data_IF_056664160534
#
_entry.id   IF_056664160534
#
_cell.length_a   1.000
_cell.length_b   1.000
_cell.length_c   1.000
_cell.angle_alpha   90.00
_cell.angle_beta   90.00
_cell.angle_gamma   90.00
#
_symmetry.space_group_name_H-M   'P 1'
#
loop_
_entity.id
_entity.type
_entity.pdbx_description
1 polymer ?
#
# COMPACT_ATOMS: atom_id res chain seq x y z
N UNK A 1 -1.65 -11.48 -38.01
CA UNK A 1 -2.19 -12.36 -36.99
C UNK A 1 -1.33 -11.82 -35.72
N UNK A 2 -2.13 -10.32 -35.35
CA UNK A 2 -1.36 -9.61 -34.26
C UNK A 2 -1.77 -10.52 -32.58
N UNK A 3 -0.63 -10.72 -32.17
CA UNK A 3 -0.85 -11.42 -31.19
C UNK A 3 -1.40 -10.71 -30.06
N UNK A 4 -2.78 -10.86 -29.60
CA UNK A 4 -3.85 -10.50 -28.61
C UNK A 4 -2.88 -10.51 -27.59
N UNK A 5 -2.06 -9.06 -27.16
CA UNK A 5 -1.07 -8.97 -25.96
C UNK A 5 -2.58 -8.74 -24.65
N UNK A 6 -2.73 -9.70 -24.21
CA UNK A 6 -4.28 -9.81 -23.50
C UNK A 6 -3.47 -9.34 -21.87
N UNK A 7 -2.44 -8.46 -21.90
CA UNK A 7 -2.24 -7.76 -20.90
C UNK A 7 -3.34 -6.60 -19.82
N UNK A 8 -3.80 -6.62 -18.87
CA UNK A 8 -4.79 -6.59 -17.98
C UNK A 8 -4.04 -4.68 -18.04
N UNK A 9 -5.74 -3.96 -18.13
CA UNK A 9 -5.31 -2.61 -18.57
C UNK A 9 -5.73 -2.55 -16.87
N UNK A 10 -4.91 -1.35 -16.35
CA UNK A 10 -4.59 -1.60 -14.82
C UNK A 10 -4.92 0.68 -14.71
N UNK A 11 -5.70 0.77 -13.78
CA UNK A 11 -5.50 2.07 -13.02
C UNK A 11 -4.61 2.28 -11.88
N UNK A 12 -3.27 3.09 -11.89
CA UNK A 12 -2.39 3.46 -11.55
C UNK A 12 -2.44 4.71 -10.37
N UNK A 13 -3.58 4.39 -8.85
CA UNK A 13 -3.81 5.57 -8.27
C UNK A 13 -3.06 5.93 -7.16
N UNK A 14 -2.20 7.06 -6.90
CA UNK A 14 -0.86 6.81 -5.85
C UNK A 14 -1.87 8.02 -4.91
N UNK A 15 -1.41 8.09 -3.64
CA UNK A 15 -1.85 8.99 -2.37
C UNK A 15 -0.34 9.52 -2.23
N UNK A 16 -0.42 10.84 -2.60
CA UNK A 16 0.78 11.66 -2.61
C UNK A 16 0.82 12.63 -1.21
N UNK A 17 -0.26 12.11 -0.24
CA UNK A 17 0.66 12.46 0.85
C UNK A 17 1.27 11.67 1.89
N UNK A 18 0.89 10.39 1.66
CA UNK A 18 1.17 8.80 2.73
C UNK A 18 2.14 8.03 1.54
N UNK A 19 2.63 8.31 0.68
CA UNK A 19 3.88 8.20 -0.25
C UNK A 19 4.88 8.88 -0.38
N UNK A 20 5.65 9.25 0.09
CA UNK A 20 7.33 9.90 0.28
C UNK A 20 8.34 8.89 0.15
N UNK A 21 7.59 8.02 0.68
CA UNK A 21 9.21 7.13 0.08
C UNK A 21 9.11 6.50 -1.27
N UNK A 22 8.25 6.41 -1.93
CA UNK A 22 7.77 6.00 -3.62
C UNK A 22 8.70 6.62 -4.50
N UNK A 23 8.68 8.35 -4.45
CA UNK A 23 9.48 9.08 -4.69
C UNK A 23 10.97 8.05 -4.98
N UNK A 24 11.47 7.40 -4.26
CA UNK A 24 12.80 6.95 -4.86
C UNK A 24 12.79 5.78 -5.24
N UNK A 25 11.58 4.87 -5.21
CA UNK A 25 11.15 3.66 -6.28
C UNK A 25 10.30 3.69 -7.02
N UNK A 26 10.30 4.59 -7.99
CA UNK A 26 9.35 4.84 -9.36
C UNK A 26 9.14 4.28 -9.68
N UNK A 27 10.39 3.83 -10.52
CA UNK A 27 10.78 3.29 -11.70
C UNK A 27 10.59 1.76 -11.09
N UNK A 28 11.43 1.66 -9.77
CA UNK A 28 10.55 -0.23 -9.32
C UNK A 28 9.60 -0.26 -9.42
N UNK A 29 8.43 0.31 -8.90
CA UNK A 29 7.04 0.77 -8.95
C UNK A 29 6.51 0.25 -9.68
N UNK A 30 6.79 0.53 -11.15
CA UNK A 30 6.16 0.86 -12.44
C UNK A 30 6.64 -0.90 -13.10
N UNK A 31 7.63 -1.00 -12.69
CA UNK A 31 8.73 -2.06 -13.15
C UNK A 31 7.70 -3.52 -12.38
N UNK A 32 7.46 -3.10 -11.35
CA UNK A 32 6.57 -3.95 -10.58
C UNK A 32 5.11 -4.27 -10.85
N UNK A 33 4.72 -3.14 -11.32
CA UNK A 33 3.29 -3.25 -12.04
C UNK A 33 3.01 -3.95 -13.09
N UNK A 34 3.71 -3.45 -13.85
CA UNK A 34 4.31 -4.41 -15.26
C UNK A 34 4.04 -5.52 -15.25
N UNK A 35 4.61 -6.31 -14.38
CA UNK A 35 4.43 -7.82 -13.84
C UNK A 35 2.62 -8.01 -13.76
N UNK A 36 1.85 -7.48 -13.92
CA UNK A 36 0.30 -7.11 -13.27
C UNK A 36 -0.68 -7.09 -14.87
N UNK A 37 -0.25 -5.86 -15.33
CA UNK A 37 -0.56 -5.70 -16.48
C UNK A 37 0.16 -3.96 -16.87
N UNK A 38 -1.05 -3.27 -17.97
CA UNK A 38 -0.78 -2.29 -18.52
C UNK A 38 -1.19 -1.28 -17.93
N UNK A 39 -0.17 -0.20 -17.12
CA UNK A 39 -0.64 0.78 -16.55
C UNK A 39 -1.36 1.75 -17.26
N UNK A 40 -2.43 1.44 -17.95
CA UNK A 40 -3.30 2.88 -19.10
C UNK A 40 -3.42 4.00 -18.33
N UNK A 41 -4.01 3.84 -16.94
CA UNK A 41 -3.86 5.64 -16.38
C UNK A 41 -3.29 5.40 -15.49
N UNK A 42 -2.65 6.62 -15.19
CA UNK A 42 -1.92 6.79 -14.33
C UNK A 42 -1.67 8.22 -13.49
N UNK A 43 -2.61 8.05 -12.25
CA UNK A 43 -2.61 9.42 -11.53
C UNK A 43 -2.24 9.62 -10.43
N UNK A 44 -1.56 10.79 -9.54
CA UNK A 44 -1.26 11.41 -8.15
C UNK A 44 -2.31 12.19 -7.69
N UNK A 45 -2.66 12.26 -6.77
CA UNK A 45 -3.58 12.70 -5.88
C UNK A 45 -2.85 13.32 -4.46
N UNK A 46 -2.80 14.90 -4.58
CA UNK A 46 -2.36 15.73 -3.34
C UNK A 46 -2.57 17.19 -3.43
N UNK A 47 -2.21 18.10 -2.74
CA UNK A 47 -2.14 19.46 -2.64
C UNK A 47 -0.62 19.77 -3.18
N UNK A 48 -0.73 20.21 -4.39
CA UNK A 48 0.68 20.55 -5.10
C UNK A 48 0.58 21.93 -4.56
N UNK A 49 0.24 22.88 -3.83
CA UNK A 49 0.43 24.09 -3.62
C UNK A 49 1.58 23.79 -2.15
N UNK A 50 1.88 22.35 -1.75
CA UNK A 50 2.73 22.33 -0.71
C UNK A 50 4.19 21.93 -0.89
N UNK A 51 5.04 22.52 -0.62
CA UNK A 51 6.60 22.57 -0.82
C UNK A 51 7.23 20.95 -0.26
N UNK A 52 6.22 20.51 0.50
CA UNK A 52 6.23 18.90 0.73
C UNK A 52 6.55 18.20 -1.14
N UNK A 53 5.26 18.18 -1.72
CA UNK A 53 5.21 17.76 -3.32
C UNK A 53 6.18 18.10 -4.27
N UNK A 54 7.23 19.11 -4.18
CA UNK A 54 7.68 20.03 -5.02
C UNK A 54 8.56 18.83 -5.81
N UNK A 55 8.94 18.04 -5.04
CA UNK A 55 10.03 16.60 -5.38
C UNK A 55 9.11 15.73 -7.03
N UNK A 56 8.15 15.51 -6.71
CA UNK A 56 7.12 15.19 -8.05
C UNK A 56 7.24 15.73 -9.07
N UNK A 57 7.38 17.33 -9.17
CA UNK A 57 7.50 18.04 -10.26
C UNK A 57 8.22 17.28 -11.24
N UNK A 58 9.53 16.65 -11.56
CA UNK A 58 10.65 16.24 -12.38
C UNK A 58 10.17 14.98 -12.56
N UNK A 59 9.21 14.12 -11.10
CA UNK A 59 8.99 12.46 -11.82
C UNK A 59 7.71 12.44 -12.47
N UNK A 60 6.76 13.13 -12.12
CA UNK A 60 5.44 12.92 -12.95
C UNK A 60 5.60 12.92 -14.69
N UNK A 61 6.22 14.08 -15.54
CA UNK A 61 6.51 13.82 -16.55
C UNK A 61 7.15 12.41 -17.11
N UNK A 62 8.26 12.32 -16.16
CA UNK A 62 9.03 10.84 -16.99
C UNK A 62 8.45 9.79 -16.68
N UNK A 63 7.28 9.57 -15.99
CA UNK A 63 6.41 8.60 -15.78
C UNK A 63 5.09 8.80 -16.31
N UNK A 64 4.77 9.63 -16.71
CA UNK A 64 3.48 10.42 -17.85
C UNK A 64 2.10 9.99 -16.73
N UNK A 65 2.90 10.45 -15.35
CA UNK A 65 1.56 10.53 -13.97
C UNK A 65 1.05 11.64 -14.18
N UNK A 66 -0.46 11.81 -14.35
CA UNK A 66 -1.42 13.15 -14.32
C UNK A 66 -1.56 13.47 -12.70
N UNK A 67 -0.97 14.29 -12.29
CA UNK A 67 -1.34 15.20 -10.94
C UNK A 67 -2.79 15.82 -10.80
N UNK A 68 -3.24 15.34 -10.01
CA UNK A 68 -5.15 15.39 -9.13
C UNK A 68 -4.77 16.53 -8.29
N UNK A 69 -4.84 17.88 -8.59
CA UNK A 69 -4.96 18.86 -7.30
C UNK A 69 -6.24 18.96 -6.39
N UNK A 70 -5.84 18.65 -5.30
CA UNK A 70 -7.05 18.68 -4.28
C UNK A 70 -6.65 19.57 -3.13
N UNK A 71 -7.51 20.93 -3.06
CA UNK A 71 -6.98 21.64 -2.20
C UNK A 71 -7.58 21.31 -0.94
N UNK A 72 -6.93 21.32 0.00
CA UNK A 72 -7.24 21.19 1.43
C UNK A 72 -7.69 22.10 2.30
N UNK A 73 -9.30 22.31 2.22
CA UNK A 73 -10.03 23.60 2.98
C UNK A 73 -10.15 23.55 4.21
N UNK A 74 -9.74 22.44 4.89
CA UNK A 74 -9.29 22.42 6.12
C UNK A 74 -8.40 21.87 6.23
N UNK A 75 -7.17 22.26 7.47
CA UNK A 75 -6.02 21.21 7.98
C UNK A 75 -6.81 20.18 9.03
N UNK A 76 -5.85 19.26 8.28
CA UNK A 76 -6.29 17.08 8.83
C UNK A 76 -7.44 16.89 8.88
N UNK A 77 -8.00 17.28 7.47
CA UNK A 77 -9.31 16.52 6.89
C UNK A 77 -8.86 16.22 5.43
N UNK A 78 -9.43 14.57 5.26
CA UNK A 78 -8.98 13.64 4.05
C UNK A 78 -9.76 13.91 2.71
N UNK A 79 -9.08 15.55 2.12
CA UNK A 79 -10.00 15.79 1.24
C UNK A 79 -9.56 15.29 -0.20
N UNK A 80 -8.07 14.84 -0.04
CA UNK A 80 -7.30 14.46 -0.84
C UNK A 80 -7.58 12.60 -1.21
N UNK A 81 -7.92 11.96 -0.35
CA UNK A 81 -8.51 10.69 -0.54
C UNK A 81 -9.75 10.67 -0.80
N UNK A 82 -10.78 11.77 -0.47
CA UNK A 82 -12.36 11.75 -1.28
C UNK A 82 -12.07 12.09 -2.61
N UNK A 83 -11.23 12.82 -2.95
CA UNK A 83 -10.61 13.14 -4.29
C UNK A 83 -10.68 11.77 -5.09
N UNK A 84 -9.37 11.01 -4.82
CA UNK A 84 -9.14 9.99 -5.02
C UNK A 84 -10.40 9.19 -5.07
N UNK A 85 -10.87 8.99 -4.26
CA UNK A 85 -12.15 7.64 -3.99
C UNK A 85 -13.18 7.91 -5.17
N UNK A 86 -13.32 9.40 -5.10
CA UNK A 86 -14.53 9.92 -6.49
C UNK A 86 -14.25 9.73 -8.10
N UNK A 87 -12.86 9.88 -8.22
CA UNK A 87 -12.32 9.52 -9.73
C UNK A 87 -12.03 8.06 -9.57
N UNK A 88 -11.33 7.66 -9.04
CA UNK A 88 -11.45 5.84 -8.71
C UNK A 88 -12.48 5.38 -9.08
N UNK A 89 -13.96 5.80 -8.30
CA UNK A 89 -15.19 4.92 -8.81
C UNK A 89 -15.54 5.74 -9.91
N UNK A 90 -15.32 6.92 -10.64
CA UNK A 90 -15.79 7.02 -11.75
C UNK A 90 -14.68 6.42 -12.90
N UNK A 91 -13.90 6.00 -12.81
CA UNK A 91 -12.93 5.18 -13.44
C UNK A 91 -13.57 3.95 -13.81
N UNK A 92 -14.00 3.30 -12.26
CA UNK A 92 -14.61 1.96 -12.17
C UNK A 92 -15.97 1.86 -13.00
N UNK A 93 -16.21 2.37 -13.34
CA UNK A 93 -17.66 2.76 -14.20
C UNK A 93 -17.56 3.13 -15.91
N UNK A 94 -16.03 3.93 -16.27
CA UNK A 94 -16.61 4.52 -17.54
C UNK A 94 -14.99 4.13 -18.21
N UNK A 95 -14.06 3.90 -17.45
CA UNK A 95 -13.18 3.24 -18.35
C UNK A 95 -12.75 1.60 -18.45
N UNK A 96 -12.72 0.64 -19.76
CA UNK A 96 -12.56 -0.44 -19.90
C UNK A 96 -11.10 -0.92 -19.10
N UNK A 97 -11.20 -0.87 -17.54
CA UNK A 97 -9.99 -1.24 -16.64
C UNK A 97 -10.32 -2.40 -16.65
N UNK A 98 -9.12 -3.61 -15.87
CA UNK A 98 -9.25 -4.70 -15.64
C UNK A 98 -9.22 -4.84 -14.19
N UNK A 99 -8.16 -4.14 -13.63
CA UNK A 99 -7.43 -3.61 -12.13
C UNK A 99 -7.46 -2.06 -11.89
N UNK A 100 -7.32 -2.57 -10.15
CA UNK A 100 -6.80 -1.09 -9.69
C UNK A 100 -5.51 -1.59 -8.73
N UNK A 101 -4.27 -0.56 -9.31
CA UNK A 101 -2.99 -0.59 -8.38
C UNK A 101 -3.34 0.56 -7.44
N UNK A 102 -3.38 0.61 -5.79
CA UNK A 102 -3.92 1.49 -4.91
C UNK A 102 -2.08 1.27 -4.36
N UNK A 103 -1.63 3.18 -4.60
CA UNK A 103 -0.37 3.05 -3.74
C UNK A 103 -0.73 4.08 -2.89
N UNK A 104 -1.48 3.31 -1.68
CA UNK A 104 -0.86 4.00 -0.08
C UNK A 104 -0.80 3.56 1.04
N UNK A 105 -0.81 3.84 1.97
CA UNK A 105 -0.46 2.75 3.71
C UNK A 105 -2.05 3.20 4.37
N UNK A 106 -2.97 4.01 3.85
CA UNK A 106 -3.88 4.74 4.36
C UNK A 106 -4.80 3.60 4.46
N UNK A 107 -5.72 3.02 5.49
CA UNK A 107 -6.43 1.84 5.70
C UNK A 107 -8.06 2.55 5.13
N UNK A 108 -8.21 4.18 5.14
CA UNK A 108 -9.25 4.64 4.88
C UNK A 108 -9.82 3.92 3.15
N UNK A 109 -8.93 3.66 2.59
CA UNK A 109 -9.02 3.08 1.20
C UNK A 109 -9.74 1.97 0.89
N UNK A 110 -9.32 0.92 2.15
CA UNK A 110 -10.12 -0.68 2.50
C UNK A 110 -11.48 -0.89 1.63
N UNK A 111 -12.35 0.01 2.32
CA UNK A 111 -13.57 0.17 1.42
C UNK A 111 -13.41 0.10 -0.18
N UNK A 112 -12.82 1.26 -0.26
CA UNK A 112 -12.80 1.06 -2.07
C UNK A 112 -11.75 0.22 -2.57
N UNK A 113 -10.81 -0.81 -1.73
CA UNK A 113 -10.26 -2.26 -2.69
C UNK A 113 -11.50 -2.75 -2.38
N UNK A 114 -12.09 -3.15 -1.52
CA UNK A 114 -13.12 -3.86 -1.42
C UNK A 114 -14.30 -3.84 -2.54
N UNK A 115 -14.68 -2.55 -2.54
CA UNK A 115 -16.01 -2.33 -3.82
C UNK A 115 -15.47 -2.63 -5.32
N UNK A 116 -13.86 -2.34 -5.22
CA UNK A 116 -13.27 -2.99 -6.54
C UNK A 116 -13.35 -4.70 -6.83
N UNK A 117 -13.22 -5.06 -6.08
CA UNK A 117 -13.13 -6.38 -6.01
C UNK A 117 -14.86 -6.91 -6.33
N UNK A 118 -15.86 -6.44 -5.91
CA UNK A 118 -16.82 -6.79 -5.48
C UNK A 118 -17.54 -6.34 -6.58
N UNK A 119 -16.71 -5.18 -7.95
CA UNK A 119 -16.85 -4.84 -9.22
C UNK A 119 -16.19 -6.22 -10.24
N UNK A 120 -15.73 -7.12 -9.34
CA UNK A 120 -15.08 -7.91 -10.50
C UNK A 120 -13.91 -7.64 -11.17
N UNK A 121 -13.06 -6.30 -10.59
CA UNK A 121 -12.03 -6.09 -10.47
C UNK A 121 -11.10 -6.79 -9.79
N UNK A 122 -9.56 -6.64 -11.09
CA UNK A 122 -8.30 -6.66 -9.37
C UNK A 122 -7.81 -6.07 -8.72
N UNK A 123 -7.20 -5.97 -7.45
CA UNK A 123 -6.79 -5.05 -6.76
C UNK A 123 -5.56 -4.86 -6.44
N UNK A 124 -4.32 -4.26 -6.40
CA UNK A 124 -2.76 -4.39 -6.24
C UNK A 124 -2.69 -3.36 -5.50
N UNK A 125 -1.95 -3.87 -3.96
CA UNK A 125 -1.84 -2.69 -2.93
C UNK A 125 -0.55 -2.57 -2.97
N UNK A 126 -0.19 -1.29 -3.18
CA UNK A 126 1.52 -0.89 -3.03
C UNK A 126 1.60 0.21 -1.54
N UNK A 127 2.72 -0.36 -0.60
CA UNK A 127 2.12 0.54 1.05
C UNK A 127 3.28 0.05 1.26
N UNK A 128 3.68 0.12 2.60
CA UNK A 128 4.54 0.54 3.64
C UNK A 128 4.46 -1.06 4.38
N UNK A 129 5.26 -2.13 4.69
CA UNK A 129 5.10 -3.05 5.98
C UNK A 129 4.08 -2.47 7.05
N UNK A 130 4.36 -1.60 7.89
CA UNK A 130 3.65 -1.10 8.61
C UNK A 130 1.67 -0.93 8.32
N UNK A 131 1.26 -1.27 7.03
CA UNK A 131 -0.32 -0.56 7.12
C UNK A 131 -1.08 -1.89 7.36
N UNK A 132 -2.33 -1.31 7.80
CA UNK A 132 -3.30 -2.32 8.39
C UNK A 132 -3.44 -3.56 7.64
N UNK A 133 -3.66 -4.52 8.51
CA UNK A 133 -3.91 -5.90 7.77
C UNK A 133 -5.67 -5.55 7.22
N UNK A 134 -6.61 -5.11 7.80
CA UNK A 134 -7.78 -4.73 6.49
C UNK A 134 -7.71 -4.14 5.05
N UNK A 135 -6.45 -3.34 4.69
CA UNK A 135 -6.23 -2.88 3.44
C UNK A 135 -5.38 -4.03 2.75
N UNK A 136 -4.48 -4.52 3.39
CA UNK A 136 -4.25 -5.79 3.05
C UNK A 136 -4.52 -6.68 2.49
N UNK A 137 -5.63 -7.83 3.62
CA UNK A 137 -7.03 -8.49 3.12
C UNK A 137 -8.00 -7.88 2.11
N UNK A 138 -7.97 -6.46 2.01
CA UNK A 138 -8.89 -6.21 0.60
C UNK A 138 -8.17 -6.36 -0.89
N UNK A 139 -6.58 -6.62 -1.24
CA UNK A 139 -6.28 -6.80 -1.87
C UNK A 139 -6.25 -8.16 -2.51
N UNK A 140 -6.11 -8.06 -3.81
CA UNK A 140 -5.91 -9.72 -4.56
C UNK A 140 -4.10 -9.84 -4.52
N UNK A 141 -3.37 -9.26 -4.66
CA UNK A 141 -2.27 -9.21 -4.50
C UNK A 141 -1.56 -7.68 -3.61
N UNK A 142 -0.40 -7.99 -3.01
CA UNK A 142 -0.04 -6.80 -2.17
C UNK A 142 0.90 -6.72 -1.75
N UNK A 143 2.53 -5.50 -2.28
CA UNK A 143 3.18 -5.41 -2.54
C UNK A 143 4.23 -4.37 -1.06
N UNK A 144 4.73 -4.70 -0.59
CA UNK A 144 5.47 -3.59 0.28
C UNK A 144 6.63 -2.66 0.11
N UNK A 145 6.85 -1.39 0.02
CA UNK A 145 7.92 -0.75 -0.68
C UNK A 145 9.32 -1.09 -0.32
N UNK A 146 9.53 -1.62 1.03
CA UNK A 146 10.82 -2.40 1.47
C UNK A 146 11.41 -3.40 0.22
N UNK A 147 10.13 -4.26 0.21
CA UNK A 147 10.55 -5.22 -1.12
C UNK A 147 11.33 -4.76 -2.71
N UNK A 148 10.48 -3.82 -2.69
CA UNK A 148 11.10 -2.87 -3.60
C UNK A 148 12.19 -2.58 -3.77
N UNK A 149 12.36 -1.53 -2.75
CA UNK A 149 13.72 -1.30 -2.18
C UNK A 149 15.30 -2.23 -2.52
N UNK A 150 14.91 -3.62 -2.65
CA UNK A 150 16.03 -4.54 -1.98
C UNK A 150 16.03 -5.14 -3.36
N UNK A 151 15.46 -4.77 -4.19
CA UNK A 151 15.43 -5.13 -5.51
C UNK A 151 16.50 -4.11 -6.79
N UNK A 152 16.50 -3.02 -5.94
CA UNK A 152 16.97 -1.70 -6.77
C UNK A 152 18.55 -2.15 -6.35
N UNK A 153 18.82 -2.85 -5.23
CA UNK A 153 20.72 -3.07 -4.27
C UNK A 153 20.84 -4.20 -5.51
N UNK A 154 19.89 -5.11 -5.85
CA UNK A 154 20.38 -6.50 -6.25
C UNK A 154 20.96 -5.93 -7.74
N UNK A 155 20.28 -5.13 -8.59
CA UNK A 155 20.70 -4.95 -10.01
C UNK A 155 21.94 -4.18 -10.07
N UNK A 156 22.35 -3.95 -9.50
CA UNK A 156 23.36 -2.76 -9.39
C UNK A 156 24.98 -3.92 -8.79
N UNK A 157 25.05 -5.14 -8.92
CA UNK A 157 26.02 -6.12 -8.24
C UNK A 157 26.50 -7.22 -9.65
N UNK A 158 25.85 -7.00 -10.62
CA UNK A 158 26.55 -8.36 -11.88
C UNK A 158 26.99 -7.74 -12.74
N UNK A 159 28.19 -7.20 -12.84
CA UNK A 159 29.38 -7.38 -13.75
C UNK A 159 30.73 -7.18 -12.85
N UNK A 160 31.18 -8.15 -12.43
CA UNK A 160 32.70 -8.30 -12.88
C UNK A 160 33.09 -9.98 -11.80
N UNK A 161 33.38 -11.11 -13.09
CA UNK A 161 34.75 -11.55 -12.43
C UNK A 161 34.34 -12.79 -11.76
N UNK A 162 33.89 -13.66 -12.76
CA UNK A 162 34.17 -15.49 -12.37
C UNK A 162 35.96 -15.74 -12.21
N UNK A 163 36.10 -15.94 -10.72
CA UNK A 163 37.01 -17.12 -10.64
C UNK A 163 37.33 -17.86 -9.57
N UNK A 164 37.20 -19.23 -10.00
CA UNK A 164 37.04 -20.31 -9.05
C UNK A 164 38.41 -20.53 -7.97
N UNK A 165 38.48 -20.79 -7.06
CA UNK A 165 39.20 -21.38 -6.32
C UNK A 165 39.08 -22.24 -4.91
N UNK A 166 38.88 -23.91 -4.02
CA UNK A 166 39.23 -24.94 -4.05
C UNK A 166 38.63 -24.59 -2.42
N UNK A 167 37.82 -25.44 -2.10
CA UNK A 167 37.57 -26.24 -0.59
C UNK A 167 38.90 -26.17 -0.20
N UNK A 168 38.83 -26.25 1.32
CA UNK A 168 38.65 -27.58 1.94
C UNK A 168 37.93 -27.68 3.65
N UNK A 169 37.67 -29.18 3.40
CA UNK A 169 36.30 -29.70 4.03
C UNK A 169 37.62 -29.32 5.66
N UNK A 170 36.86 -29.01 6.97
CA UNK A 170 36.95 -29.44 8.00
C UNK A 170 35.78 -29.83 9.02
N UNK A 171 35.05 -30.94 9.25
CA UNK A 171 34.49 -31.11 11.01
C UNK A 171 34.86 -31.00 12.08
N UNK A 172 33.98 -30.38 13.24
CA UNK A 172 33.61 -31.23 13.90
C UNK A 172 33.10 -30.50 14.84
N UNK A 173 31.99 -30.82 15.92
CA UNK A 173 31.22 -31.11 16.84
C UNK A 173 31.34 -30.50 17.74
N UNK A 174 30.19 -29.59 18.81
CA UNK A 174 29.86 -30.12 19.71
C UNK A 174 27.85 -29.55 20.30
N UNK A 175 27.75 -30.49 20.41
CA UNK A 175 26.48 -30.12 21.38
C UNK A 175 26.51 -29.52 22.94
N UNK A 176 25.67 -28.34 22.92
CA UNK A 176 25.23 -28.78 24.59
C UNK A 176 24.00 -28.05 24.80
N UNK A 177 22.80 -29.26 25.30
CA UNK A 177 21.61 -29.02 25.85
C UNK A 177 21.70 -28.36 27.12
N UNK A 178 20.68 -27.30 27.17
CA UNK A 178 20.19 -27.04 28.74
C UNK A 178 18.98 -27.16 28.51
N UNK A 179 18.12 -27.21 29.43
CA UNK A 179 16.36 -27.51 29.84
C UNK A 179 16.07 -26.31 30.62
N UNK A 180 14.74 -26.74 29.93
CA UNK A 180 13.37 -25.88 31.00
C UNK A 180 13.35 -25.48 32.12
N UNK A 181 12.91 -24.52 32.37
CA UNK A 181 12.01 -24.38 33.63
C UNK A 181 10.94 -23.80 33.05
N UNK A 182 9.70 -24.30 33.68
CA UNK A 182 8.14 -23.88 33.65
C UNK A 182 8.47 -23.75 35.09
N UNK A 183 7.32 -22.52 35.19
CA UNK A 183 6.49 -22.55 36.30
C UNK A 183 5.28 -20.93 36.43
N UNK A 184 4.60 -20.93 36.61
CA UNK A 184 3.06 -21.71 36.57
C UNK A 184 2.09 -20.24 36.47
N UNK A 185 0.78 -20.54 35.83
CA UNK A 185 -0.58 -19.90 35.56
C UNK A 185 -1.21 -19.17 37.43
N UNK A 186 -1.57 -17.67 37.06
CA UNK A 186 -2.26 -17.52 38.52
C UNK A 186 -3.17 -16.56 38.15
N UNK A 187 -4.64 -16.87 38.29
CA UNK A 187 -5.57 -16.30 38.02
C UNK A 187 -6.02 -15.29 38.88
N UNK A 188 -6.43 -13.87 38.59
CA UNK A 188 -7.36 -13.19 39.37
C UNK A 188 -8.36 -12.72 38.51
N UNK A 189 -9.57 -12.98 39.18
CA UNK A 189 -10.78 -12.20 38.75
C UNK A 189 -10.88 -11.08 39.25
N UNK A 190 -10.94 -9.54 38.92
CA UNK A 190 -11.19 -8.72 39.16
C UNK A 190 -12.65 -8.26 38.85
N UNK A 191 -13.69 -8.62 39.55
CA UNK A 191 -15.13 -7.88 39.95
C UNK A 191 -15.58 -6.55 39.06
N UNK A 192 -16.22 -6.48 38.51
CA UNK A 192 -17.08 -5.47 37.79
C UNK A 192 -17.78 -4.43 38.81
N UNK A 193 -17.76 -3.13 39.31
CA UNK A 193 -19.25 -2.36 40.17
C UNK A 193 -19.78 -1.45 39.00
N UNK A 194 -21.14 -1.94 39.24
CA UNK A 194 -22.49 -1.15 39.61
C UNK A 194 -22.59 0.11 38.39
N UNK A 195 -23.68 -0.32 37.60
CA UNK A 195 -24.76 0.76 36.89
C UNK A 195 -25.44 1.88 37.88
N UNK A 196 -25.37 3.14 36.97
CA UNK A 196 -25.83 3.90 37.67
C UNK A 196 -26.46 5.01 36.45
N UNK A 197 -27.97 4.50 36.55
CA UNK A 197 -29.12 4.79 35.82
C UNK A 197 -29.16 6.45 36.42
N UNK A 198 -29.46 7.22 35.38
CA UNK A 198 -29.88 8.55 35.54
C UNK A 198 -30.81 9.08 34.20
N UNK A 199 -32.18 8.90 34.79
CA UNK A 199 -33.16 9.37 34.33
C UNK A 199 -33.53 10.93 34.65
N UNK A 200 -33.60 11.48 33.77
CA UNK A 200 -34.71 13.11 33.45
C UNK A 200 -35.20 13.30 32.18
N UNK A 201 -36.24 12.64 31.92
CA UNK A 201 -37.43 13.57 32.09
C UNK A 201 -37.90 14.80 31.39
N UNK A 202 -39.02 14.71 30.53
CA UNK A 202 -39.42 15.50 29.63
C UNK A 202 -40.06 16.58 29.70
N UNK A 203 -39.38 17.80 29.23
CA UNK A 203 -40.65 18.93 28.76
C UNK A 203 -40.90 18.95 27.88
N UNK A 204 -41.71 18.84 27.29
CA UNK A 204 -42.61 20.02 26.37
C UNK A 204 -42.70 21.16 26.49
N UNK A 205 -43.19 22.05 25.68
CA UNK A 205 -44.19 22.99 25.65
C UNK A 205 -43.82 24.11 24.61
N UNK A 206 -44.75 24.16 23.68
CA UNK A 206 -45.53 25.41 22.91
C UNK A 206 -44.40 25.54 21.67
#
# INVERSE_FOLDING_TARGET
>A
MTADNNNPRLAVLIDADNTFKVIDLIDELFEEISKFGDASVRRIYGDWTQNQLSRWKEILPKHAIQPIQQYANTKGKNATDSALIIDAMDLLYTAPLEGFCIVSSDSDFTRLAIRFRESGKLVYGFCEEKTPESLQAACNEFKYFEILSQNKHIGIGDSVATQAEDIPNKSKTSLKKKTTKSAPFSSEVTTIPGTKKNSRELAMDT
#
